data_IF_554753826895
#
_entry.id   IF_554753826895
#
_cell.length_a   1.000
_cell.length_b   1.000
_cell.length_c   1.000
_cell.angle_alpha   90.00
_cell.angle_beta   90.00
_cell.angle_gamma   90.00
#
_symmetry.space_group_name_H-M   'P 1'
#
loop_
_entity.id
_entity.type
_entity.pdbx_description
1 polymer ?
#
# COMPACT_ATOMS: atom_id res chain seq x y z
N UNK A 1 -5.34 -10.07 -7.43
CA UNK A 1 -4.88 -10.57 -5.79
C UNK A 1 -2.96 -10.70 -6.11
N UNK A 2 -3.08 -12.38 -6.72
CA UNK A 2 -1.41 -12.88 -6.47
C UNK A 2 -0.50 -12.28 -7.68
N UNK A 3 -1.56 -11.42 -8.67
CA UNK A 3 -0.11 -11.19 -9.72
C UNK A 3 0.56 -9.86 -9.46
N UNK A 4 -0.73 -8.48 -8.57
CA UNK A 4 0.15 -7.50 -8.10
C UNK A 4 0.82 -7.82 -7.15
N UNK A 5 0.36 -9.00 -5.61
CA UNK A 5 1.07 -9.06 -4.89
C UNK A 5 2.63 -9.76 -5.05
N UNK A 6 2.92 -10.18 -6.47
CA UNK A 6 4.20 -10.77 -6.88
C UNK A 6 4.90 -9.47 -7.48
N UNK A 7 4.21 -8.78 -8.55
CA UNK A 7 4.48 -8.20 -9.51
C UNK A 7 5.79 -6.86 -8.89
N UNK A 8 4.80 -6.25 -7.63
CA UNK A 8 4.96 -4.95 -7.07
C UNK A 8 6.15 -5.04 -6.23
N UNK A 9 6.24 -6.40 -5.75
CA UNK A 9 8.07 -6.36 -5.12
C UNK A 9 8.51 -6.71 -6.15
N UNK A 10 8.94 -7.55 -6.93
CA UNK A 10 9.53 -8.05 -8.02
C UNK A 10 9.82 -6.81 -8.81
N UNK A 11 9.21 -5.39 -8.83
CA UNK A 11 9.65 -4.45 -9.50
C UNK A 11 10.18 -3.39 -8.47
N UNK A 12 10.53 -3.61 -6.85
CA UNK A 12 10.57 -2.63 -6.24
C UNK A 12 11.61 -2.97 -5.16
N UNK A 13 11.76 -4.52 -4.92
CA UNK A 13 12.73 -5.19 -4.04
C UNK A 13 14.17 -4.49 -4.84
N UNK A 14 13.96 -5.03 -6.12
CA UNK A 14 15.56 -4.56 -6.17
C UNK A 14 16.06 -3.18 -6.57
N UNK A 15 15.30 -2.17 -6.81
CA UNK A 15 15.81 -1.10 -6.69
C UNK A 15 15.97 -0.31 -5.19
N UNK A 16 15.24 -0.79 -3.92
CA UNK A 16 15.64 -0.49 -2.48
C UNK A 16 17.07 -1.44 -2.05
N UNK A 17 17.65 -1.89 -3.24
CA UNK A 17 19.09 -2.58 -2.80
C UNK A 17 19.02 -4.29 -2.28
N UNK A 18 17.87 -4.68 -1.80
CA UNK A 18 17.52 -5.96 -2.05
C UNK A 18 17.23 -6.91 -2.82
N UNK A 19 18.02 -8.25 -2.15
CA UNK A 19 18.09 -9.29 -3.65
C UNK A 19 17.17 -10.59 -3.52
N UNK A 20 17.62 -11.71 -4.21
CA UNK A 20 16.65 -12.43 -4.15
C UNK A 20 15.81 -13.03 -2.96
N UNK A 21 16.36 -12.99 -1.88
CA UNK A 21 16.27 -13.28 -0.39
C UNK A 21 15.23 -12.28 0.12
N UNK A 22 15.39 -11.18 -0.29
CA UNK A 22 14.63 -10.34 0.73
C UNK A 22 13.39 -10.10 0.07
N UNK A 23 13.38 -10.11 -1.33
CA UNK A 23 12.29 -10.39 -2.83
C UNK A 23 11.66 -11.30 -1.98
N UNK A 24 12.08 -12.86 -1.70
CA UNK A 24 11.21 -13.96 -1.66
C UNK A 24 10.06 -13.50 0.06
N UNK A 25 10.95 -13.05 1.33
CA UNK A 25 10.64 -12.43 2.55
C UNK A 25 9.32 -11.73 2.42
N UNK A 26 9.23 -10.65 1.32
CA UNK A 26 8.22 -9.49 1.20
C UNK A 26 7.08 -10.24 0.36
N UNK A 27 7.36 -10.87 -0.66
CA UNK A 27 6.52 -11.75 -0.88
C UNK A 27 5.62 -12.98 -0.26
N UNK A 28 6.15 -13.35 0.47
CA UNK A 28 5.88 -14.07 1.71
C UNK A 28 5.13 -13.77 2.70
N UNK A 29 5.82 -12.46 3.24
CA UNK A 29 4.62 -11.83 4.00
C UNK A 29 3.45 -11.19 3.77
N UNK A 30 3.64 -10.42 2.21
CA UNK A 30 2.57 -9.61 1.56
C UNK A 30 1.56 -10.86 1.46
N UNK A 31 1.81 -11.75 0.80
CA UNK A 31 1.01 -13.83 1.01
C UNK A 31 0.26 -13.64 2.08
N UNK A 32 1.19 -13.70 3.31
CA UNK A 32 0.37 -14.14 4.77
C UNK A 32 -0.26 -13.01 5.14
N UNK A 33 -0.57 -12.17 5.03
CA UNK A 33 -0.69 -11.10 5.62
C UNK A 33 -1.96 -10.65 4.65
N UNK A 34 -2.18 -11.10 3.52
CA UNK A 34 -3.48 -10.78 2.15
C UNK A 34 -4.24 -12.23 2.52
N UNK A 35 -3.84 -13.26 3.61
CA UNK A 35 -4.73 -14.56 3.82
C UNK A 35 -5.29 -14.05 5.19
N UNK A 36 -4.29 -13.55 6.30
CA UNK A 36 -5.00 -13.20 7.71
C UNK A 36 -6.02 -12.23 7.24
N UNK A 37 -5.69 -11.05 6.37
CA UNK A 37 -6.98 -10.13 6.40
C UNK A 37 -8.40 -10.63 6.00
N UNK A 38 -8.11 -11.36 4.73
CA UNK A 38 -9.35 -12.32 3.90
C UNK A 38 -9.70 -13.03 5.15
N UNK A 39 -9.43 -13.88 6.14
CA UNK A 39 -10.04 -14.75 7.17
C UNK A 39 -10.30 -13.71 7.96
N UNK A 40 -9.80 -12.87 8.49
CA UNK A 40 -10.65 -12.35 9.55
C UNK A 40 -11.92 -11.26 8.65
N UNK A 41 -11.90 -10.99 7.45
CA UNK A 41 -13.05 -10.35 6.96
C UNK A 41 -14.07 -11.30 6.99
N UNK A 42 -14.14 -12.79 6.78
CA UNK A 42 -14.85 -13.35 6.51
C UNK A 42 -15.52 -13.95 7.92
N UNK A 43 -14.83 -14.37 8.72
CA UNK A 43 -15.04 -14.93 10.26
C UNK A 43 -15.56 -13.43 11.18
N UNK A 44 -14.80 -12.25 11.38
CA UNK A 44 -15.23 -11.27 12.07
C UNK A 44 -15.89 -9.86 10.98
N UNK A 45 -15.80 -9.83 9.69
CA UNK A 45 -16.35 -8.87 9.36
C UNK A 45 -17.44 -9.09 8.44
N UNK A 46 -17.85 -8.11 6.71
CA UNK A 46 -19.42 -8.44 6.58
C UNK A 46 -19.91 -9.55 5.95
N UNK A 47 -18.43 -10.50 6.24
CA UNK A 47 -18.91 -12.31 5.62
C UNK A 47 -19.08 -12.02 4.07
N UNK A 48 -18.30 -11.37 3.55
CA UNK A 48 -18.59 -11.06 2.46
C UNK A 48 -16.68 -11.48 1.98
N UNK A 49 -16.38 -12.39 0.95
CA UNK A 49 -15.36 -12.84 0.25
C UNK A 49 -14.24 -11.56 0.01
N UNK A 50 -13.95 -10.20 0.42
CA UNK A 50 -13.32 -9.89 -0.51
C UNK A 50 -12.26 -9.84 -0.07
N UNK A 51 -11.22 -9.91 -1.03
CA UNK A 51 -9.72 -10.22 -1.10
C UNK A 51 -8.91 -8.74 -1.17
N UNK A 52 -8.14 -8.77 0.52
CA UNK A 52 -7.27 -7.35 -0.07
C UNK A 52 -5.74 -7.96 -0.24
N UNK A 53 -5.75 -7.36 -0.99
CA UNK A 53 -3.94 -7.38 -1.69
C UNK A 53 -3.94 -5.87 -2.18
N UNK A 54 -2.14 -5.72 -2.59
CA UNK A 54 -1.65 -4.36 -2.96
C UNK A 54 -1.97 -3.72 -4.05
N UNK A 55 -2.43 -2.57 -3.75
CA UNK A 55 -3.38 -1.42 -4.73
C UNK A 55 -1.98 -0.95 -5.59
N UNK A 56 -1.81 -0.65 -6.91
CA UNK A 56 -1.65 -0.02 -7.11
C UNK A 56 -1.53 1.57 -7.58
N UNK A 57 -1.91 2.01 -6.05
CA UNK A 57 -2.14 3.78 -5.94
C UNK A 57 -0.89 3.66 -5.19
N UNK A 58 -0.41 2.98 -4.56
CA UNK A 58 0.25 2.87 -3.19
C UNK A 58 2.06 2.45 -4.23
N UNK A 59 2.24 2.01 -5.20
CA UNK A 59 3.06 2.10 -6.43
C UNK A 59 4.00 3.27 -6.24
N UNK A 60 3.06 4.80 -7.10
CA UNK A 60 3.59 5.65 -7.07
C UNK A 60 4.54 6.28 -5.90
N UNK A 61 3.80 6.48 -4.42
CA UNK A 61 4.67 6.69 -3.06
C UNK A 61 5.58 5.96 -2.76
N UNK A 62 5.37 4.48 -3.00
CA UNK A 62 6.61 3.75 -2.48
C UNK A 62 7.71 3.72 -3.88
N UNK A 63 7.63 4.23 -5.16
CA UNK A 63 8.93 4.74 -6.10
C UNK A 63 9.53 5.88 -5.44
N UNK A 64 8.65 7.39 -4.35
CA UNK A 64 9.05 8.33 -4.30
C UNK A 64 10.02 8.33 -3.43
N UNK A 65 9.75 7.45 -2.42
CA UNK A 65 10.24 6.96 -0.85
C UNK A 65 11.39 6.24 -1.40
N UNK A 66 11.62 4.81 -2.37
CA UNK A 66 13.01 4.39 -3.05
C UNK A 66 13.92 5.25 -3.33
N UNK A 67 13.68 6.70 -4.09
CA UNK A 67 14.40 7.58 -4.83
C UNK A 67 14.28 8.30 -3.87
N UNK A 68 13.97 8.83 -2.89
CA UNK A 68 14.49 9.85 -2.30
C UNK A 68 16.22 9.30 -1.73
N UNK A 69 16.65 10.80 -1.74
CA UNK A 69 18.42 11.04 -1.43
C UNK A 69 18.10 10.69 0.47
N UNK A 70 17.50 10.44 0.84
CA UNK A 70 17.35 10.21 2.17
C UNK A 70 17.73 9.10 2.83
N UNK A 71 17.76 8.16 1.93
CA UNK A 71 18.64 6.45 2.25
C UNK A 71 19.40 6.16 1.52
N UNK A 72 20.55 7.06 1.52
CA UNK A 72 21.73 6.95 0.24
C UNK A 72 22.83 6.49 1.04
N UNK A 73 22.43 5.81 1.50
CA UNK A 73 23.69 4.59 2.05
C UNK A 73 24.61 3.34 1.27
N UNK A 74 25.70 3.29 1.42
CA UNK A 74 26.35 2.46 0.49
C UNK A 74 26.24 1.19 0.54
N UNK A 75 25.80 0.48 1.74
CA UNK A 75 25.48 -0.70 2.13
C UNK A 75 23.79 -0.88 1.01
N UNK A 76 23.81 -1.95 0.11
CA UNK A 76 22.63 -2.14 0.09
C UNK A 76 21.28 -2.84 0.79
N UNK A 77 22.02 -3.83 1.77
CA UNK A 77 21.25 -4.38 2.94
C UNK A 77 21.01 -2.99 3.63
N UNK A 78 21.36 -2.20 4.31
CA UNK A 78 20.64 -1.52 4.92
C UNK A 78 20.09 -0.29 4.14
N UNK A 79 20.10 -0.07 3.19
CA UNK A 79 19.58 0.80 2.38
C UNK A 79 17.72 0.32 1.91
N UNK A 80 18.05 -1.06 1.98
CA UNK A 80 16.88 -1.95 1.86
C UNK A 80 15.90 -1.78 3.15
N UNK A 81 16.63 -2.20 4.47
CA UNK A 81 16.28 -2.67 5.69
C UNK A 81 15.60 -0.53 6.00
N UNK A 82 16.23 0.53 6.13
CA UNK A 82 15.95 1.92 6.42
C UNK A 82 14.41 2.13 5.37
N UNK A 83 14.66 1.65 3.73
CA UNK A 83 13.44 2.03 2.83
C UNK A 83 12.42 1.45 3.19
N UNK A 84 12.64 -0.17 3.91
CA UNK A 84 11.40 -0.92 4.44
C UNK A 84 10.81 -0.03 5.46
N UNK A 85 10.95 -0.35 6.60
CA UNK A 85 10.91 0.78 7.56
C UNK A 85 10.34 2.30 7.28
N UNK A 86 10.63 2.89 6.18
CA UNK A 86 10.02 4.33 6.37
C UNK A 86 8.62 3.80 5.42
N UNK A 87 8.57 3.12 4.30
CA UNK A 87 7.27 2.47 3.24
C UNK A 87 6.29 1.95 4.97
N UNK A 88 6.63 1.26 5.78
CA UNK A 88 5.95 0.56 6.65
C UNK A 88 5.13 1.54 7.50
N UNK A 89 6.33 2.63 8.14
CA UNK A 89 5.58 3.77 8.87
C UNK A 89 4.48 4.33 7.87
N UNK A 90 5.28 5.10 6.58
CA UNK A 90 4.23 6.01 6.28
C UNK A 90 3.14 4.78 5.85
N UNK A 91 2.90 4.09 5.61
CA UNK A 91 1.78 3.05 5.28
C UNK A 91 0.59 3.19 6.76
N UNK A 92 1.50 3.18 7.76
CA UNK A 92 0.67 3.51 9.08
C UNK A 92 -0.28 4.67 9.37
N UNK A 93 0.66 5.94 9.18
CA UNK A 93 0.70 6.75 9.05
C UNK A 93 -0.36 6.92 8.28
N UNK A 94 -0.44 6.78 7.08
CA UNK A 94 -1.50 7.19 6.14
C UNK A 94 -2.59 6.40 6.43
N UNK A 95 -2.60 5.40 6.53
CA UNK A 95 -4.09 4.47 7.23
C UNK A 95 -4.43 5.06 8.13
N UNK A 96 -3.86 5.55 9.43
CA UNK A 96 -4.45 6.19 10.89
C UNK A 96 -5.47 7.67 9.78
N UNK A 97 -4.62 8.35 9.20
CA UNK A 97 -4.80 9.68 8.64
C UNK A 97 -6.54 9.59 7.62
N UNK A 98 -6.66 7.96 7.49
CA UNK A 98 -7.72 7.55 6.22
C UNK A 98 -8.51 7.09 7.36
N UNK A 99 -8.54 6.46 8.04
CA UNK A 99 -9.18 5.94 9.33
C UNK A 99 -10.01 7.54 9.85
N UNK A 100 -10.31 8.27 10.54
CA UNK A 100 -10.01 9.32 10.97
C UNK A 100 -10.77 10.02 10.19
N UNK A 101 -10.47 10.38 8.97
CA UNK A 101 -10.86 10.98 7.70
C UNK A 101 -12.48 9.91 7.45
N UNK A 102 -12.41 8.83 7.23
CA UNK A 102 -13.57 7.99 7.03
C UNK A 102 -14.27 8.10 8.17
N UNK A 103 -14.47 8.23 9.41
CA UNK A 103 -14.78 8.48 10.41
C UNK A 103 -15.68 9.72 10.60
N UNK A 104 -14.93 10.35 10.36
CA UNK A 104 -15.41 12.19 10.16
C UNK A 104 -16.73 12.63 9.55
N UNK A 105 -16.64 11.73 8.18
CA UNK A 105 -17.82 11.53 7.21
C UNK A 105 -17.45 12.85 5.86
N UNK A 106 -16.24 13.04 5.94
CA UNK A 106 -16.19 14.49 5.14
C UNK A 106 -16.05 13.72 3.66
N UNK A 107 -15.66 12.35 3.46
CA UNK A 107 -15.98 11.32 2.27
C UNK A 107 -17.45 11.90 1.72
N UNK A 108 -18.63 11.82 2.98
CA UNK A 108 -20.16 12.00 2.07
C UNK A 108 -20.16 13.36 1.50
N UNK A 109 -19.63 14.47 2.22
CA UNK A 109 -19.18 16.15 1.41
C UNK A 109 -18.49 16.15 0.40
N UNK A 110 -17.16 15.22 0.21
CA UNK A 110 -16.61 15.43 -1.24
C UNK A 110 -17.17 14.64 -2.24
N UNK A 111 -17.82 13.57 -2.23
CA UNK A 111 -18.89 12.85 -2.65
C UNK A 111 -19.62 13.77 -3.84
N UNK A 112 -20.18 14.70 -2.72
CA UNK A 112 -21.90 15.23 -2.84
C UNK A 112 -20.97 16.76 -4.40
N UNK A 113 -19.50 17.11 -3.36
CA UNK A 113 -18.98 17.73 -4.35
C UNK A 113 -18.80 17.32 -5.83
N UNK A 114 -18.22 16.29 -5.82
CA UNK A 114 -17.61 15.22 -7.13
C UNK A 114 -18.77 15.39 -8.02
N UNK A 115 -19.62 14.84 -7.44
CA UNK A 115 -20.70 14.92 -8.36
C UNK A 115 -21.49 15.66 -8.60
N UNK A 116 -21.96 16.55 -8.44
CA UNK A 116 -22.37 18.12 -8.63
C UNK A 116 -21.56 18.62 -9.81
N UNK A 117 -19.98 18.59 -9.43
CA UNK A 117 -19.20 19.11 -11.07
C UNK A 117 -19.31 18.33 -11.61
N UNK A 118 -19.46 16.60 -11.64
CA UNK A 118 -18.98 16.08 -13.01
C UNK A 118 -20.80 15.98 -13.90
N UNK A 119 -21.71 16.35 -13.15
CA UNK A 119 -23.32 17.08 -13.60
C UNK A 119 -23.31 18.00 -14.59
N UNK A 120 -22.01 19.54 -14.03
CA UNK A 120 -22.51 20.45 -14.93
C UNK A 120 -21.47 20.20 -15.93
N UNK A 121 -21.13 19.02 -16.44
CA UNK A 121 -20.02 19.46 -17.61
C UNK A 121 -20.70 18.54 -18.75
N UNK A 122 -21.46 18.12 -18.41
CA UNK A 122 -23.01 16.89 -19.89
C UNK A 122 -23.83 17.62 -20.16
N UNK A 123 -24.29 19.14 -19.34
CA UNK A 123 -25.21 19.79 -20.20
C UNK A 123 -24.75 20.72 -21.28
#
# INVERSE_FOLDING_TARGET
>A
MLGTTVLIPTALVPQMGGGNEEKAKVIQTLLFVAGWNTLLQTLFGTRLPTVIGGSYTFVAPTISIILSNRFNDTDPIEKFKKTMRAIQGALIVASTLQIVLGFSGLWRNVARFVGHFLFLNLA
#
